data_IF_524353017898
#
_entry.id   IF_524353017898
#
_cell.length_a   1.000
_cell.length_b   1.000
_cell.length_c   1.000
_cell.angle_alpha   90.00
_cell.angle_beta   90.00
_cell.angle_gamma   90.00
#
_symmetry.space_group_name_H-M   'P 1'
#
loop_
_entity.id
_entity.type
_entity.pdbx_description
1 polymer ?
#
# COMPACT_ATOMS: atom_id res chain seq x y z
N UNK A 1 -0.99 -19.34 -13.82
CA UNK A 1 -0.68 -18.32 -13.69
C UNK A 1 -0.97 -16.92 -13.10
N UNK A 2 -1.03 -16.54 -12.04
CA UNK A 2 -1.63 -15.47 -11.55
C UNK A 2 -1.02 -14.18 -12.41
N UNK A 3 -1.41 -13.31 -12.81
CA UNK A 3 -0.76 -11.99 -12.93
C UNK A 3 -1.41 -11.00 -12.10
N UNK A 4 -0.77 -9.97 -11.80
CA UNK A 4 -1.24 -8.76 -10.78
C UNK A 4 -1.14 -7.46 -11.71
N UNK A 5 -2.10 -6.85 -11.80
CA UNK A 5 -1.88 -5.94 -13.20
C UNK A 5 -2.53 -4.36 -12.37
N UNK A 6 -1.91 -3.32 -12.12
CA UNK A 6 -1.70 -2.48 -11.44
C UNK A 6 -3.12 -0.95 -11.71
N UNK A 7 -3.70 -0.78 -11.53
CA UNK A 7 -5.05 -0.56 -11.56
C UNK A 7 -5.61 1.00 -11.11
N UNK A 8 -4.69 1.27 -9.74
CA UNK A 8 -4.69 2.53 -9.34
C UNK A 8 -3.49 2.74 -8.05
N UNK A 9 -2.85 3.92 -7.98
CA UNK A 9 -2.19 4.46 -6.78
C UNK A 9 -2.22 5.48 -6.36
N UNK A 10 -2.24 5.99 -5.00
CA UNK A 10 -2.73 6.86 -4.01
C UNK A 10 -1.64 7.37 -3.08
N UNK A 11 -1.51 8.85 -2.81
CA UNK A 11 -0.70 8.89 -1.70
C UNK A 11 -1.72 8.64 -0.09
N UNK A 12 -1.48 8.24 0.34
CA UNK A 12 -2.43 8.27 1.57
C UNK A 12 -2.02 9.27 2.85
N UNK A 13 -2.22 10.48 3.60
CA UNK A 13 -2.19 10.76 4.69
C UNK A 13 -0.94 11.92 4.46
N UNK A 14 -0.60 12.38 3.28
CA UNK A 14 0.51 12.71 3.13
C UNK A 14 0.75 14.16 4.20
N UNK A 15 -0.06 14.92 4.69
CA UNK A 15 -0.47 16.22 5.50
C UNK A 15 -0.12 15.25 7.01
N UNK A 16 -0.07 14.32 7.42
CA UNK A 16 -0.40 13.63 8.63
C UNK A 16 1.12 12.93 9.01
N UNK A 17 1.87 13.06 8.51
CA UNK A 17 2.98 12.13 8.46
C UNK A 17 4.38 12.85 9.01
N UNK A 18 5.72 12.27 9.23
CA UNK A 18 6.35 12.79 9.54
C UNK A 18 7.09 12.93 7.94
N UNK A 19 7.95 14.20 8.24
CA UNK A 19 8.89 13.95 7.12
C UNK A 19 9.53 12.94 6.60
N UNK A 20 9.70 12.96 5.24
CA UNK A 20 9.97 11.88 4.72
C UNK A 20 9.79 10.42 4.79
N UNK A 21 8.35 10.81 5.26
CA UNK A 21 7.53 8.93 5.25
C UNK A 21 6.68 9.16 4.28
N UNK A 22 5.95 8.22 3.91
CA UNK A 22 4.62 8.14 2.56
C UNK A 22 4.19 6.85 3.07
N UNK A 23 2.82 7.25 2.85
CA UNK A 23 2.31 5.45 2.64
C UNK A 23 1.61 5.57 1.31
N UNK A 24 1.87 4.89 0.55
CA UNK A 24 1.55 4.80 -0.57
C UNK A 24 0.25 3.14 -0.89
N UNK A 25 -0.99 3.43 -1.44
CA UNK A 25 -1.85 2.05 -1.90
C UNK A 25 -1.64 2.25 -3.13
N UNK A 26 -2.04 1.36 -3.33
CA UNK A 26 -1.79 0.54 -4.76
C UNK A 26 -3.04 -0.62 -4.57
N UNK A 27 -3.77 -0.41 -5.57
CA UNK A 27 -4.75 -1.35 -6.08
C UNK A 27 -4.43 -2.17 -7.38
N UNK A 28 -4.71 -3.70 -7.24
CA UNK A 28 -4.74 -4.49 -8.17
C UNK A 28 -5.59 -5.62 -8.67
N UNK A 29 -5.51 -5.61 -10.02
CA UNK A 29 -6.31 -6.59 -10.12
C UNK A 29 -5.82 -7.71 -10.80
N UNK A 30 -6.12 -8.85 -9.81
CA UNK A 30 -5.37 -10.33 -10.04
C UNK A 30 -6.58 -11.23 -10.88
N UNK A 31 -5.65 -11.50 -11.98
CA UNK A 31 -5.88 -12.31 -13.16
C UNK A 31 -5.30 -13.53 -13.19
N UNK A 32 -6.46 -14.67 -13.33
CA UNK A 32 -5.67 -16.38 -13.60
C UNK A 32 -5.85 -16.62 -14.83
N UNK A 33 -4.36 -16.87 -15.17
CA UNK A 33 -4.25 -17.15 -16.84
C UNK A 33 -3.91 -19.15 -16.47
N UNK A 34 -5.06 -19.45 -17.44
CA UNK A 34 -4.70 -21.18 -17.33
C UNK A 34 -4.73 -21.33 -19.07
N UNK A 35 -3.64 -22.45 -19.16
CA UNK A 35 -4.19 -22.64 -20.61
C UNK A 35 -5.41 -23.48 -20.84
N UNK A 36 -5.92 -23.11 -22.34
CA UNK A 36 -6.99 -23.48 -23.10
C UNK A 36 -6.86 -24.82 -24.53
N UNK A 37 -5.53 -24.56 -24.74
CA UNK A 37 -5.18 -25.58 -26.08
C UNK A 37 -3.89 -25.42 -26.23
N UNK A 38 -3.04 -25.57 -27.23
CA UNK A 38 -1.40 -25.78 -27.68
C UNK A 38 -0.98 -24.34 -27.83
N UNK A 39 -1.85 -23.22 -27.85
CA UNK A 39 -0.95 -21.77 -28.01
C UNK A 39 -2.42 -20.83 -27.36
N UNK A 40 -3.65 -21.27 -26.51
CA UNK A 40 -4.34 -19.88 -26.31
C UNK A 40 -4.04 -20.55 -24.70
N UNK A 41 -4.97 -18.87 -23.86
CA UNK A 41 -4.49 -18.75 -22.71
C UNK A 41 -5.82 -18.19 -22.71
N UNK A 42 -6.57 -18.62 -21.66
CA UNK A 42 -8.13 -17.97 -20.64
C UNK A 42 -7.67 -17.09 -19.51
N UNK A 43 -7.99 -16.14 -19.97
CA UNK A 43 -8.35 -15.24 -18.12
C UNK A 43 -9.06 -15.09 -17.75
N UNK A 44 -9.02 -15.32 -16.40
CA UNK A 44 -10.55 -15.49 -14.95
C UNK A 44 -10.18 -14.66 -14.02
N UNK A 45 -11.12 -13.69 -14.07
CA UNK A 45 -10.96 -12.94 -12.97
C UNK A 45 -11.00 -13.39 -11.70
N UNK A 46 -9.82 -13.33 -10.59
CA UNK A 46 -9.15 -13.90 -9.61
C UNK A 46 -9.06 -12.92 -8.36
N UNK A 47 -10.23 -11.82 -8.68
CA UNK A 47 -10.04 -10.43 -7.66
C UNK A 47 -9.48 -9.61 -7.62
N UNK A 48 -9.71 -8.58 -6.49
CA UNK A 48 -8.89 -7.68 -6.66
C UNK A 48 -7.57 -7.48 -5.27
N UNK A 49 -6.52 -7.05 -5.43
CA UNK A 49 -5.72 -7.13 -4.02
C UNK A 49 -5.34 -5.61 -3.94
N UNK A 50 -6.01 -4.84 -2.53
CA UNK A 50 -5.49 -3.76 -2.10
C UNK A 50 -3.84 -3.86 -1.61
N UNK A 51 -3.16 -3.00 -2.19
CA UNK A 51 -1.44 -3.32 -1.15
C UNK A 51 -1.05 -1.80 -0.73
N UNK A 52 -0.92 -1.91 0.71
CA UNK A 52 0.05 -0.37 1.39
C UNK A 52 0.56 -0.58 1.90
N UNK A 53 2.06 0.24 1.42
CA UNK A 53 3.34 0.55 1.20
C UNK A 53 3.78 1.63 2.27
N UNK A 54 4.72 1.16 3.18
CA UNK A 54 4.97 2.15 4.10
C UNK A 54 6.52 2.63 3.35
N UNK A 55 7.02 3.89 3.08
CA UNK A 55 7.99 4.05 2.53
C UNK A 55 8.41 5.29 3.21
N UNK A 56 10.07 5.35 3.08
CA UNK A 56 10.84 6.35 3.77
C UNK A 56 11.90 6.65 3.06
N UNK A 57 11.87 8.06 3.03
CA UNK A 57 12.72 8.15 1.83
C UNK A 57 13.78 9.59 2.75
N UNK A 58 15.51 9.25 2.81
CA UNK A 58 16.36 9.87 3.70
C UNK A 58 16.49 11.70 3.16
N UNK A 59 15.87 11.84 1.42
CA UNK A 59 15.76 13.19 0.94
C UNK A 59 18.01 13.19 0.67
N UNK A 60 18.56 11.97 0.81
CA UNK A 60 19.77 11.86 -0.21
C UNK A 60 20.05 11.48 -1.22
N UNK A 61 21.16 10.92 -1.57
CA UNK A 61 21.10 10.12 -2.91
C UNK A 61 21.19 8.74 -2.86
N UNK A 62 20.21 8.54 -2.23
CA UNK A 62 19.85 6.70 -1.88
C UNK A 62 18.55 6.81 -2.09
N UNK A 63 18.14 5.58 -2.85
CA UNK A 63 16.58 5.75 -3.20
C UNK A 63 15.28 5.44 -2.19
N UNK A 64 14.02 5.61 -2.27
CA UNK A 64 13.58 5.60 -0.90
C UNK A 64 13.36 3.83 -0.44
N UNK A 65 13.45 3.81 0.69
CA UNK A 65 13.10 2.62 1.26
C UNK A 65 11.92 2.34 1.82
N UNK A 66 11.49 1.18 0.54
CA UNK A 66 10.06 0.22 1.82
C UNK A 66 10.64 -0.11 2.97
N UNK A 67 9.71 0.27 4.29
CA UNK A 67 9.72 -0.29 5.66
C UNK A 67 8.94 -1.39 5.41
N UNK A 68 7.55 -1.28 4.98
CA UNK A 68 6.95 -2.34 5.06
C UNK A 68 5.55 -2.62 4.17
N UNK A 69 4.98 -3.70 3.89
CA UNK A 69 4.07 -4.18 3.27
C UNK A 69 2.81 -4.53 3.25
N UNK A 70 1.67 -4.43 3.32
CA UNK A 70 0.71 -4.84 3.67
C UNK A 70 -0.65 -5.16 2.63
N UNK A 71 -0.98 -6.57 2.66
CA UNK A 71 -1.88 -7.13 1.74
C UNK A 71 -3.29 -7.08 2.07
N UNK A 72 -4.32 -6.82 1.37
CA UNK A 72 -5.45 -7.45 1.89
C UNK A 72 -6.03 -7.70 0.72
N UNK A 73 -7.00 -8.62 0.79
CA UNK A 73 -7.58 -9.65 -0.40
C UNK A 73 -9.33 -9.51 -0.17
N UNK A 74 -9.97 -8.60 0.74
CA UNK A 74 -11.31 -8.41 0.81
C UNK A 74 -11.75 -6.76 0.61
N UNK A 75 -10.54 -6.09 0.12
CA UNK A 75 -11.19 -4.43 -0.04
C UNK A 75 -9.99 -3.71 0.82
N UNK A 76 -10.68 -2.65 0.49
CA UNK A 76 -9.62 -1.45 1.53
C UNK A 76 -10.08 -1.88 2.80
N UNK A 77 -8.74 -1.77 3.83
CA UNK A 77 -9.02 -1.74 5.50
C UNK A 77 -9.51 -0.57 5.56
N UNK A 78 -10.34 -0.11 6.57
CA UNK A 78 -10.35 1.12 7.19
C UNK A 78 -9.61 2.42 7.49
N UNK A 79 -9.95 3.33 7.31
CA UNK A 79 -8.72 4.75 7.79
C UNK A 79 -8.02 4.07 8.85
N UNK A 80 -8.84 3.79 9.83
CA UNK A 80 -8.86 3.82 11.07
C UNK A 80 -7.43 2.49 11.75
N UNK A 81 -8.16 1.62 10.81
CA UNK A 81 -7.74 -0.02 11.15
C UNK A 81 -6.20 0.43 10.59
N UNK A 82 -5.87 0.81 9.20
CA UNK A 82 -4.70 1.41 8.59
C UNK A 82 -3.62 1.44 9.59
N UNK A 83 -4.08 3.13 9.91
CA UNK A 83 -4.06 3.82 11.16
C UNK A 83 -2.70 2.99 12.23
N UNK A 84 -3.49 2.77 12.89
CA UNK A 84 -3.94 1.49 14.24
C UNK A 84 -2.26 0.20 13.80
N UNK A 85 -3.10 0.20 12.31
CA UNK A 85 -1.90 -1.27 12.49
C UNK A 85 -0.37 -0.46 11.69
N UNK A 86 -0.47 0.54 11.11
CA UNK A 86 1.06 0.98 10.86
C UNK A 86 1.54 1.87 12.46
N UNK A 87 1.06 2.32 12.88
CA UNK A 87 1.59 3.14 13.77
C UNK A 87 1.87 2.28 15.31
N UNK A 88 1.30 0.70 15.44
CA UNK A 88 1.79 0.02 15.98
C UNK A 88 3.58 -0.83 16.21
N UNK A 89 3.81 0.06 14.78
CA UNK A 89 4.91 -0.79 14.23
C UNK A 89 6.06 0.75 14.31
N UNK A 90 5.58 1.23 13.74
CA UNK A 90 6.28 2.82 13.03
C UNK A 90 5.89 4.06 13.70
N UNK A 91 6.46 4.95 14.47
CA UNK A 91 5.55 6.14 14.55
C UNK A 91 6.08 7.24 13.33
N UNK A 92 5.23 6.96 12.41
CA UNK A 92 5.36 7.52 11.23
C UNK A 92 4.61 8.74 11.09
N UNK A 93 3.44 9.10 12.10
CA UNK A 93 2.35 9.98 12.51
C UNK A 93 2.27 11.00 12.80
N UNK A 94 2.33 12.24 12.82
CA UNK A 94 2.30 13.26 13.87
C UNK A 94 1.60 13.71 14.72
N UNK A 95 2.07 13.53 15.80
CA UNK A 95 1.28 13.53 17.06
C UNK A 95 0.94 15.14 17.21
N UNK A 96 -0.48 15.22 16.95
CA UNK A 96 -0.91 16.53 17.27
C UNK A 96 -1.21 16.76 18.91
N UNK A 97 -1.20 15.73 19.79
CA UNK A 97 -1.53 16.16 21.25
C UNK A 97 -0.66 16.99 22.13
N UNK A 98 0.58 17.26 21.18
CA UNK A 98 1.31 18.56 21.98
C UNK A 98 1.44 20.25 21.34
N UNK A 99 0.08 20.09 20.82
CA UNK A 99 0.12 21.48 20.64
C UNK A 99 -0.97 22.58 21.64
N UNK A 100 -1.30 21.99 22.57
CA UNK A 100 -2.12 22.28 23.89
C UNK A 100 -1.41 22.57 24.97
N UNK A 101 -0.07 23.13 25.26
CA UNK A 101 0.56 23.38 26.51
C UNK A 101 1.93 24.31 25.93
N UNK A 102 1.01 25.72 25.36
CA UNK A 102 2.35 27.08 26.06
C UNK A 102 1.73 28.01 25.90
#
# INVERSE_FOLDING_TARGET
MIVHELMDMEHLFVEQLQEGYYIIHETYQNVLVEPEGDDVVRQVDAGTEEVVTVVFDPGSEYSPICLDTYTFVDGIPSLTELKETIAAEYDVFVNHHRAASL
#
